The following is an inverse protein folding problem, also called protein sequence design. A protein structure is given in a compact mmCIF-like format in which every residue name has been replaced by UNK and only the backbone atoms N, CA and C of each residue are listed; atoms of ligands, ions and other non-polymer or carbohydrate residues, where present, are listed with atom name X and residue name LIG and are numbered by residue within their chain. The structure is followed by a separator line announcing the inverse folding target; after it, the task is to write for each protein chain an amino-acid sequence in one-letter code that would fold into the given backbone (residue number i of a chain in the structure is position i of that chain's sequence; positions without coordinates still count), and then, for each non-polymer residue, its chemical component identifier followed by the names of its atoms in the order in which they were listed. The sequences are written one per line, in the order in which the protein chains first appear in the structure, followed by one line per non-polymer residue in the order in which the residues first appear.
data_IF_148225857628
#
_entry.id   IF_148225857628
#
_cell.length_a   1.000
_cell.length_b   1.000
_cell.length_c   1.000
_cell.angle_alpha   90.00
_cell.angle_beta   90.00
_cell.angle_gamma   90.00
#
_symmetry.space_group_name_H-M   'P 1'
#
loop_
_entity.id
_entity.type
_entity.pdbx_description
1 polymer ?
#
# COMPACT_ATOMS: atom_id res chain seq x y z
N UNK A 1 -19.45 -24.21 1.12
CA UNK A 1 -19.75 -23.07 1.29
C UNK A 1 -18.02 -22.31 1.79
N UNK A 2 -17.27 -21.84 1.39
CA UNK A 2 -16.30 -20.89 1.78
C UNK A 2 -16.54 -20.29 3.47
N UNK A 3 -15.38 -20.64 4.56
CA UNK A 3 -16.09 -19.86 5.71
C UNK A 3 -16.18 -18.45 5.72
N UNK A 4 -15.97 -17.64 4.61
CA UNK A 4 -16.32 -16.03 4.50
C UNK A 4 -17.92 -16.47 4.22
N UNK A 5 -18.31 -16.99 3.69
CA UNK A 5 -19.44 -17.14 3.21
C UNK A 5 -20.81 -17.66 4.25
N UNK A 6 -22.05 -17.13 4.27
CA UNK A 6 -22.96 -17.94 4.75
C UNK A 6 -24.09 -17.91 3.52
N UNK A 7 -24.92 -19.05 3.52
CA UNK A 7 -26.43 -18.91 3.03
C UNK A 7 -27.29 -18.10 3.84
N UNK A 8 -28.06 -16.94 2.92
CA UNK A 8 -29.25 -16.18 3.30
C UNK A 8 -30.44 -16.72 3.47
N UNK A 9 -30.97 -16.37 4.45
CA UNK A 9 -32.64 -16.89 4.65
C UNK A 9 -33.31 -15.98 3.73
N UNK A 10 -34.42 -16.66 2.55
CA UNK A 10 -34.94 -15.64 2.07
C UNK A 10 -35.93 -14.83 3.19
N UNK A 11 -36.41 -14.96 4.26
CA UNK A 11 -37.12 -14.03 5.16
C UNK A 11 -35.95 -12.98 5.93
N UNK A 12 -34.56 -13.10 5.63
CA UNK A 12 -33.76 -12.13 6.29
C UNK A 12 -33.58 -10.86 5.17
N UNK A 13 -33.58 -9.52 6.06
CA UNK A 13 -33.29 -8.57 5.49
C UNK A 13 -32.25 -8.48 4.68
N UNK A 14 -32.00 -7.32 3.44
CA UNK A 14 -30.83 -7.40 3.18
C UNK A 14 -29.84 -6.93 4.02
N UNK A 15 -28.50 -7.35 4.22
CA UNK A 15 -27.27 -7.11 4.73
C UNK A 15 -26.47 -6.03 4.26
N UNK A 16 -25.49 -5.64 4.85
CA UNK A 16 -23.88 -4.98 4.21
C UNK A 16 -23.35 -6.44 4.48
N UNK A 17 -22.48 -6.47 3.59
CA UNK A 17 -21.55 -7.45 2.37
C UNK A 17 -22.54 -8.74 2.25
N UNK A 18 -23.73 -8.06 1.80
CA UNK A 18 -24.50 -8.87 1.19
C UNK A 18 -23.76 -9.13 -0.23
N UNK A 19 -23.70 -10.28 -1.39
CA UNK A 19 -23.51 -10.43 -2.92
C UNK A 19 -24.73 -10.81 -3.29
N UNK A 20 -24.24 -9.78 -4.92
CA UNK A 20 -25.87 -9.87 -5.25
C UNK A 20 -24.99 -10.16 -6.73
N UNK A 21 -25.89 -11.12 -7.45
CA UNK A 21 -25.62 -11.47 -9.04
C UNK A 21 -26.21 -10.36 -9.38
N UNK A 22 -25.69 -10.39 -10.88
CA UNK A 22 -25.75 -9.49 -12.08
C UNK A 22 -27.22 -10.19 -12.51
N UNK A 23 -28.44 -10.24 -12.00
CA UNK A 23 -29.75 -10.53 -12.53
C UNK A 23 -30.11 -9.65 -13.81
N UNK A 24 -31.09 -10.21 -14.80
CA UNK A 24 -31.34 -9.42 -15.60
C UNK A 24 -32.57 -8.09 -15.29
N UNK A 25 -32.91 -8.01 -13.96
CA UNK A 25 -33.50 -6.84 -12.95
C UNK A 25 -32.62 -6.07 -12.80
N UNK A 26 -31.44 -6.68 -11.94
CA UNK A 26 -30.57 -5.43 -11.56
C UNK A 26 -29.69 -5.06 -12.52
N UNK A 27 -29.46 -5.76 -13.67
CA UNK A 27 -28.94 -4.99 -14.54
C UNK A 27 -29.35 -4.28 -15.41
N UNK A 28 -30.95 -4.26 -15.70
CA UNK A 28 -31.25 -2.96 -16.34
C UNK A 28 -31.63 -1.99 -15.48
N UNK A 29 -31.63 -1.82 -13.78
CA UNK A 29 -32.01 -1.35 -12.93
C UNK A 29 -30.22 -0.34 -12.73
N UNK A 30 -28.92 -1.17 -13.00
CA UNK A 30 -28.14 -0.57 -12.67
C UNK A 30 -27.92 0.33 -14.29
N UNK A 31 -28.13 -0.52 -15.55
CA UNK A 31 -28.46 0.09 -17.17
C UNK A 31 -28.61 1.57 -16.86
N UNK A 32 -29.82 1.66 -16.08
CA UNK A 32 -30.65 2.72 -16.20
C UNK A 32 -30.47 4.05 -15.81
N UNK A 33 -28.94 3.94 -14.41
CA UNK A 33 -29.22 4.97 -13.75
C UNK A 33 -27.49 5.31 -13.57
N UNK A 34 -26.97 3.48 -13.54
CA UNK A 34 -25.40 3.94 -13.66
C UNK A 34 -25.21 3.33 -14.75
N UNK A 35 -25.13 3.59 -16.09
CA UNK A 35 -24.74 2.31 -17.20
C UNK A 35 -22.94 1.85 -16.98
N UNK A 36 -22.63 2.38 -16.84
CA UNK A 36 -21.07 2.42 -16.80
C UNK A 36 -20.62 1.19 -15.92
N UNK A 37 -21.71 0.88 -15.14
CA UNK A 37 -21.65 -0.27 -14.14
C UNK A 37 -22.39 -1.47 -14.25
N UNK A 38 -23.42 -1.31 -15.50
CA UNK A 38 -23.70 -2.42 -16.23
C UNK A 38 -23.00 -3.40 -16.67
N UNK A 39 -21.65 -2.86 -17.59
CA UNK A 39 -21.02 -3.71 -18.45
C UNK A 39 -20.48 -5.19 -17.64
N UNK A 40 -20.75 -6.20 -18.37
CA UNK A 40 -20.18 -7.80 -18.47
C UNK A 40 -18.92 -7.50 -17.36
N UNK A 41 -17.74 -6.90 -17.48
CA UNK A 41 -16.48 -6.63 -16.46
C UNK A 41 -16.64 -7.20 -14.93
N UNK A 42 -18.20 -6.15 -14.86
CA UNK A 42 -18.55 -6.70 -13.57
C UNK A 42 -19.24 -7.79 -12.88
N UNK A 43 -19.12 -8.71 -12.40
CA UNK A 43 -19.11 -10.13 -11.90
C UNK A 43 -20.61 -10.12 -11.02
N UNK A 44 -20.49 -8.95 -10.28
CA UNK A 44 -21.47 -8.67 -8.90
C UNK A 44 -21.55 -7.60 -8.32
N UNK A 45 -22.16 -7.49 -7.42
CA UNK A 45 -22.12 -5.99 -6.29
C UNK A 45 -21.95 -7.00 -4.48
N UNK A 46 -21.59 -5.93 -4.35
CA UNK A 46 -21.07 -5.81 -2.37
C UNK A 46 -21.94 -4.99 -1.95
N UNK A 47 -23.15 -5.10 -1.46
CA UNK A 47 -23.69 -4.27 -0.50
C UNK A 47 -22.99 -3.65 0.36
N UNK A 48 -22.66 -2.45 0.51
CA UNK A 48 -22.29 -1.45 1.20
C UNK A 48 -22.66 -0.94 2.34
N UNK A 49 -24.29 -0.53 2.57
CA UNK A 49 -24.99 0.09 3.23
C UNK A 49 -25.12 -0.47 4.54
N UNK A 50 -24.76 -0.24 5.98
CA UNK A 50 -24.98 -0.73 7.29
C UNK A 50 -26.23 -1.35 7.17
N UNK A 51 -26.20 -2.71 8.07
CA UNK A 51 -27.42 -3.75 8.12
C UNK A 51 -28.47 -3.15 8.62
N UNK A 52 -27.86 -1.84 10.04
CA UNK A 52 -28.90 -1.63 10.74
C UNK A 52 -30.18 -0.09 9.73
N UNK A 53 -29.93 0.07 8.60
CA UNK A 53 -30.50 1.07 8.10
C UNK A 53 -31.56 0.61 6.79
N UNK A 54 -31.00 -0.83 6.65
CA UNK A 54 -31.61 -1.83 5.71
C UNK A 54 -32.74 -2.80 5.97
N UNK A 55 -33.35 -2.51 7.90
CA UNK A 55 -34.79 -3.65 8.50
C UNK A 55 -35.42 -2.83 7.96
N UNK A 56 -36.41 -3.98 7.53
CA UNK A 56 -37.84 -3.26 7.02
C UNK A 56 -38.54 -2.91 7.70
N UNK A 57 -38.90 -1.44 7.78
CA UNK A 57 -40.25 -1.42 8.76
C UNK A 57 -41.08 -1.26 8.23
N UNK A 58 -42.35 -0.83 9.05
CA UNK A 58 -43.71 -0.73 8.13
C UNK A 58 -44.04 0.87 7.03
N UNK A 59 -42.88 1.61 7.03
CA UNK A 59 -42.74 2.41 6.16
C UNK A 59 -41.37 2.68 5.30
N UNK A 60 -41.20 1.26 5.21
CA UNK A 60 -39.76 0.93 4.45
C UNK A 60 -38.84 0.84 5.04
N UNK A 61 -37.49 1.09 4.74
CA UNK A 61 -36.05 1.19 5.17
C UNK A 61 -35.42 2.07 5.46
N UNK A 62 -34.66 2.21 6.55
CA UNK A 62 -34.06 3.52 7.34
C UNK A 62 -33.16 4.37 6.07
N UNK A 63 -32.49 3.38 5.10
CA UNK A 63 -31.68 3.91 4.57
C UNK A 63 -32.68 4.33 2.65
N UNK A 64 -32.34 5.63 2.75
CA UNK A 64 -33.05 6.20 1.36
C UNK A 64 -32.49 5.68 0.19
N UNK A 65 -31.11 5.38 0.56
CA UNK A 65 -30.11 4.78 -0.52
C UNK A 65 -29.28 3.50 -0.32
N UNK A 66 -29.05 2.48 -1.09
CA UNK A 66 -28.33 1.54 -1.36
C UNK A 66 -27.30 1.37 -1.65
N UNK A 67 -26.03 1.61 -0.91
CA UNK A 67 -24.52 1.38 -1.73
C UNK A 67 -24.38 0.31 -1.72
N UNK A 68 -23.75 0.23 -3.35
CA UNK A 68 -23.30 -0.82 -3.95
C UNK A 68 -22.00 -1.01 -4.33
N UNK A 69 -20.97 -1.79 -3.90
CA UNK A 69 -19.45 -1.50 -4.46
C UNK A 69 -19.85 -2.89 -5.50
N UNK A 70 -18.67 -2.53 -7.26
CA UNK A 70 -19.15 -2.88 -8.00
C UNK A 70 -18.09 -4.38 -7.72
N UNK A 71 -18.16 -5.61 -8.33
CA UNK A 71 -17.26 -6.82 -7.84
C UNK A 71 -16.55 -7.16 -9.30
N UNK A 72 -15.60 -7.24 -8.89
CA UNK A 72 -14.61 -7.28 -10.69
C UNK A 72 -13.28 -9.20 -9.88
N UNK A 73 -13.48 -9.27 -11.42
CA UNK A 73 -12.11 -10.48 -11.09
C UNK A 73 -11.08 -9.95 -10.54
N UNK A 74 -10.13 -10.78 -9.73
CA UNK A 74 -8.89 -10.12 -8.86
C UNK A 74 -7.96 -10.68 -9.99
N UNK A 75 -8.09 -10.51 -10.77
CA UNK A 75 -6.74 -10.74 -12.19
C UNK A 75 -6.49 -9.38 -12.26
N UNK A 76 -7.79 -8.54 -12.36
CA UNK A 76 -7.59 -6.68 -12.60
C UNK A 76 -6.91 -6.06 -11.95
N UNK A 77 -6.87 -6.55 -10.60
CA UNK A 77 -6.87 -6.17 -9.44
C UNK A 77 -4.80 -6.19 -9.34
N UNK A 78 -4.70 -7.53 -9.45
CA UNK A 78 -3.35 -8.04 -9.12
C UNK A 78 -2.20 -7.75 -10.38
N UNK A 79 -2.88 -7.64 -11.63
CA UNK A 79 -2.23 -7.15 -13.36
C UNK A 79 -2.14 -5.48 -12.91
N UNK A 80 -2.62 -4.82 -12.16
CA UNK A 80 -1.92 -3.89 -11.68
C UNK A 80 -1.61 -3.18 -10.58
N UNK A 81 -1.34 -4.05 -9.75
CA UNK A 81 -0.27 -3.79 -8.77
C UNK A 81 1.68 -4.55 -9.17
N UNK A 82 1.34 -5.64 -10.53
CA UNK A 82 2.49 -6.35 -11.03
C UNK A 82 3.01 -5.17 -11.65
N UNK A 83 2.23 -4.49 -12.74
CA UNK A 83 3.01 -3.94 -13.58
C UNK A 83 3.00 -2.52 -12.42
N UNK A 84 3.19 -1.83 -11.55
CA UNK A 84 4.09 -0.83 -10.77
C UNK A 84 5.28 -1.29 -11.07
N UNK A 85 5.88 -2.70 -10.74
CA UNK A 85 6.80 -3.21 -10.86
C UNK A 85 7.69 -3.63 -11.66
N UNK A 86 7.38 -3.89 -13.28
CA UNK A 86 7.22 -4.24 -14.42
C UNK A 86 7.97 -3.25 -15.67
N UNK A 87 9.29 -3.03 -15.98
CA UNK A 87 10.09 -2.01 -17.09
C UNK A 87 9.01 -2.53 -18.41
N UNK A 88 8.93 -1.81 -19.37
CA UNK A 88 8.60 -2.08 -20.92
C UNK A 88 9.05 -3.75 -21.13
N UNK A 89 10.14 -4.03 -20.71
CA UNK A 89 11.22 -5.00 -21.61
C UNK A 89 10.39 -6.34 -20.28
N UNK A 90 10.28 -6.24 -19.06
CA UNK A 90 9.32 -6.99 -18.44
C UNK A 90 7.81 -7.43 -18.44
N UNK A 91 7.36 -6.12 -19.31
CA UNK A 91 5.91 -6.40 -19.78
C UNK A 91 5.87 -7.30 -20.78
N UNK A 92 6.69 -7.04 -21.98
CA UNK A 92 6.64 -8.29 -22.75
C UNK A 92 7.15 -9.59 -22.57
N UNK A 93 7.57 -9.40 -21.42
CA UNK A 93 8.00 -11.15 -20.64
C UNK A 93 6.87 -11.54 -19.87
N UNK A 94 6.28 -10.82 -19.58
CA UNK A 94 5.14 -11.28 -18.55
C UNK A 94 5.75 -11.43 -16.86
N UNK A 95 6.69 -10.94 -17.15
CA UNK A 95 7.56 -10.95 -15.37
C UNK A 95 7.63 -9.91 -14.96
N UNK A 96 8.36 -10.96 -13.70
CA UNK A 96 8.81 -9.36 -12.31
C UNK A 96 9.89 -9.73 -12.08
N UNK A 97 11.14 -9.09 -11.59
CA UNK A 97 11.80 -9.36 -10.53
C UNK A 97 12.11 -9.92 -9.55
N UNK A 98 13.07 -10.76 -8.95
CA UNK A 98 13.13 -11.61 -7.77
C UNK A 98 12.40 -10.11 -6.94
N UNK A 99 13.71 -9.69 -6.55
CA UNK A 99 12.94 -8.48 -5.39
C UNK A 99 11.55 -8.08 -4.97
N UNK A 100 10.92 -8.34 -6.49
CA UNK A 100 9.42 -7.28 -6.74
C UNK A 100 8.51 -8.00 -5.87
N UNK A 101 9.01 -9.88 -6.39
CA UNK A 101 8.10 -10.71 -6.04
C UNK A 101 7.58 -10.90 -4.22
N UNK A 102 8.50 -10.60 -3.42
CA UNK A 102 7.90 -10.16 -2.21
C UNK A 102 7.00 -9.25 -2.02
N UNK A 103 7.34 -8.07 -2.53
CA UNK A 103 5.83 -7.04 -2.11
C UNK A 103 4.69 -7.52 -3.16
N UNK A 104 4.50 -7.93 -4.26
CA UNK A 104 3.58 -8.89 -4.64
C UNK A 104 2.74 -9.49 -3.88
N UNK A 105 4.04 -10.86 -3.00
CA UNK A 105 3.49 -11.73 -1.92
C UNK A 105 2.90 -10.55 -0.86
N UNK A 106 2.88 -9.69 -0.33
CA UNK A 106 2.66 -9.22 0.50
C UNK A 106 1.30 -8.22 0.15
N UNK A 107 1.23 -8.02 -0.99
CA UNK A 107 0.11 -7.09 -1.47
C UNK A 107 -1.10 -8.52 -1.82
N UNK A 108 -0.89 -9.49 -1.93
CA UNK A 108 -1.58 -10.33 -2.02
C UNK A 108 -2.15 -11.47 -0.88
N UNK A 109 -1.33 -11.19 -0.17
CA UNK A 109 -1.49 -11.49 1.31
C UNK A 109 -2.74 -10.78 2.13
N UNK A 110 -2.54 -9.60 2.04
CA UNK A 110 -2.95 -7.94 2.64
C UNK A 110 -4.80 -8.27 1.48
N UNK A 111 -4.54 -8.54 0.49
CA UNK A 111 -5.78 -8.44 0.07
C UNK A 111 -7.03 -10.13 0.26
N UNK A 112 -6.08 -10.85 0.54
CA UNK A 112 -6.84 -12.19 1.15
C UNK A 112 -7.33 -12.08 2.56
N UNK A 113 -6.66 -11.41 3.75
CA UNK A 113 -6.97 -10.84 4.64
C UNK A 113 -7.86 -9.91 4.56
N UNK A 114 -8.40 -9.47 4.00
CA UNK A 114 -9.07 -8.00 3.85
C UNK A 114 -8.66 -6.90 4.89
N UNK A 115 -7.08 -6.90 4.40
CA UNK A 115 -6.25 -5.81 5.01
C UNK A 115 -6.02 -4.56 4.52
N UNK A 116 -6.64 -4.67 3.11
CA UNK A 116 -6.23 -3.50 1.70
C UNK A 116 -7.19 -2.43 2.11
N UNK A 117 -7.58 -1.16 2.81
CA UNK A 117 -8.38 -0.07 2.31
C UNK A 117 -9.44 -0.06 0.88
N UNK A 118 -8.63 -0.16 -0.16
CA UNK A 118 -9.59 -0.14 -1.40
C UNK A 118 -10.62 -1.07 -1.73
N UNK A 119 -10.47 -2.53 -1.68
CA UNK A 119 -10.59 -3.44 -2.03
C UNK A 119 -11.53 -4.66 -0.41
N UNK A 120 -12.30 -5.63 -0.97
CA UNK A 120 -12.77 -6.53 -0.33
C UNK A 120 -12.55 -7.63 -1.06
N UNK A 121 -11.51 -8.98 -0.55
CA UNK A 121 -11.61 -9.89 -1.23
C UNK A 121 -12.45 -11.03 -1.18
N UNK A 122 -13.05 -11.26 -2.27
CA UNK A 122 -13.98 -12.43 -2.44
C UNK A 122 -13.15 -13.53 -2.92
N UNK A 123 -13.34 -15.06 -2.47
CA UNK A 123 -12.76 -16.17 -2.33
C UNK A 123 -13.97 -16.71 -3.34
N UNK A 124 -13.35 -17.34 -4.48
CA UNK A 124 -13.81 -18.10 -5.61
C UNK A 124 -14.87 -19.85 -4.96
N UNK A 125 -16.18 -19.67 -4.88
CA UNK A 125 -17.23 -20.76 -4.31
C UNK A 125 -18.15 -20.57 -5.94
N UNK A 126 -18.00 -21.45 -6.54
CA UNK A 126 -18.84 -21.66 -8.28
C UNK A 126 -20.25 -22.12 -7.58
N UNK A 127 -20.05 -22.98 -6.68
CA UNK A 127 -21.40 -23.87 -6.43
C UNK A 127 -22.28 -22.94 -5.95
N UNK A 128 -21.88 -21.35 -5.01
CA UNK A 128 -23.14 -20.59 -4.19
C UNK A 128 -22.97 -19.61 -5.18
N UNK A 129 -22.56 -19.39 -6.50
CA UNK A 129 -22.29 -18.03 -7.54
C UNK A 129 -21.31 -16.86 -7.06
N UNK A 130 -19.89 -17.45 -6.56
CA UNK A 130 -18.97 -16.79 -6.87
C UNK A 130 -17.51 -17.59 -7.66
N UNK A 131 -18.05 -16.82 -9.10
CA UNK A 131 -17.44 -18.25 -10.30
C UNK A 131 -15.77 -18.14 -10.24
N UNK A 132 -15.51 -17.09 -9.49
CA UNK A 132 -13.95 -16.99 -9.73
C UNK A 132 -13.53 -15.96 -8.66
N UNK A 133 -12.09 -16.07 -7.95
CA UNK A 133 -11.71 -15.05 -7.38
C UNK A 133 -11.91 -13.55 -7.42
N UNK A 134 -12.05 -13.01 -6.98
CA UNK A 134 -12.62 -11.48 -7.18
C UNK A 134 -12.74 -10.68 -5.93
N UNK A 135 -12.59 -8.57 -6.07
CA UNK A 135 -12.56 -7.74 -5.11
C UNK A 135 -14.27 -7.26 -5.72
N UNK A 136 -14.07 -6.63 -4.59
CA UNK A 136 -15.46 -5.49 -4.38
C UNK A 136 -14.46 -4.40 -4.60
N UNK A 137 -15.01 -3.29 -4.77
CA UNK A 137 -14.02 -2.02 -5.13
C UNK A 137 -14.72 -1.26 -4.19
N UNK A 138 -14.41 -0.94 -2.90
CA UNK A 138 -14.73 -0.35 -2.17
C UNK A 138 -15.00 1.15 -2.37
N UNK A 139 -14.18 1.94 -3.50
CA UNK A 139 -13.72 3.00 -3.60
C UNK A 139 -14.86 3.46 -4.90
N UNK A 140 -15.56 2.52 -5.55
CA UNK A 140 -16.35 2.47 -6.64
C UNK A 140 -18.03 2.13 -6.19
N UNK A 141 -18.44 2.55 -5.14
CA UNK A 141 -19.68 2.15 -4.86
C UNK A 141 -20.52 3.01 -5.25
N UNK A 142 -21.86 2.54 -6.13
CA UNK A 142 -23.22 3.61 -6.78
C UNK A 142 -23.97 3.25 -5.49
N UNK A 143 -25.38 4.19 -5.49
CA UNK A 143 -26.04 4.63 -5.42
C UNK A 143 -27.41 4.55 -5.83
N UNK A 144 -28.29 2.96 -5.68
CA UNK A 144 -29.61 2.79 -5.86
C UNK A 144 -30.41 3.16 -4.81
N UNK A 145 -31.64 4.23 -5.58
CA UNK A 145 -32.79 4.19 -3.99
C UNK A 145 -33.42 3.10 -3.57
N UNK A 146 -33.97 3.46 -2.46
CA UNK A 146 -34.25 1.61 -1.52
C UNK A 146 -35.63 1.23 -1.61
N UNK A 147 -36.61 2.18 -2.98
CA UNK A 147 -37.71 1.86 -4.07
C UNK A 147 -37.18 0.69 -4.70
N UNK A 148 -35.96 0.68 -4.84
CA UNK A 148 -35.78 -0.86 -5.43
C UNK A 148 -35.21 -1.48 -4.77
N UNK A 149 -35.15 -1.90 -3.68
CA UNK A 149 -34.87 -2.85 -2.26
C UNK A 149 -34.88 -4.20 -2.45
N UNK A 150 -36.32 -5.15 -3.46
CA UNK A 150 -36.73 -5.93 -3.90
C UNK A 150 -35.92 -6.56 -4.62
N UNK A 151 -35.63 -5.58 -5.83
CA UNK A 151 -34.63 -5.89 -6.43
C UNK A 151 -33.04 -6.29 -6.22
N UNK A 152 -32.65 -5.85 -5.18
CA UNK A 152 -31.60 -5.94 -4.41
C UNK A 152 -31.48 -7.49 -3.80
N UNK A 153 -32.63 -7.32 -3.00
CA UNK A 153 -33.02 -8.33 -2.22
C UNK A 153 -32.68 -9.85 -3.15
N UNK A 154 -33.86 -9.73 -4.21
CA UNK A 154 -34.03 -11.12 -5.31
C UNK A 154 -32.87 -11.67 -5.58
N UNK A 155 -31.67 -10.36 -6.13
CA UNK A 155 -30.87 -10.84 -6.37
C UNK A 155 -29.83 -11.08 -5.26
N UNK A 156 -29.77 -11.14 -4.52
CA UNK A 156 -28.80 -11.55 -3.42
C UNK A 156 -28.53 -13.28 -3.84
N UNK A 157 -27.48 -13.44 -3.09
CA UNK A 157 -26.93 -15.04 -3.83
C UNK A 157 -26.17 -15.60 -2.41
N UNK A 158 -25.37 -14.50 -2.02
CA UNK A 158 -24.71 -15.00 -0.70
C UNK A 158 -24.31 -13.85 0.31
N UNK A 159 -24.09 -13.97 1.47
CA UNK A 159 -23.82 -13.07 2.85
C UNK A 159 -22.43 -12.95 3.19
N UNK A 160 -22.39 -12.36 3.83
CA UNK A 160 -20.66 -12.29 4.45
C UNK A 160 -21.10 -12.78 5.65
N UNK A 161 -20.43 -13.45 6.58
CA UNK A 161 -20.09 -14.05 7.75
C UNK A 161 -20.09 -12.99 8.84
N UNK A 162 -20.74 -12.75 9.82
CA UNK A 162 -20.54 -11.63 10.26
C UNK A 162 -19.06 -11.30 11.36
N UNK A 163 -18.32 -11.71 11.73
CA UNK A 163 -17.03 -11.46 11.31
C UNK A 163 -16.45 -10.48 9.73
N UNK A 164 -16.49 -11.22 8.68
CA UNK A 164 -16.40 -10.13 7.31
C UNK A 164 -17.40 -9.04 7.21
N UNK A 165 -18.42 -9.09 7.59
CA UNK A 165 -19.56 -8.14 7.62
C UNK A 165 -18.97 -7.24 8.75
N UNK A 166 -18.74 -7.01 9.71
CA UNK A 166 -17.89 -5.98 10.48
C UNK A 166 -16.76 -5.53 10.48
N UNK A 167 -15.69 -6.42 9.70
CA UNK A 167 -14.29 -6.06 8.77
C UNK A 167 -14.62 -5.15 7.25
N UNK A 168 -15.84 -5.44 6.92
CA UNK A 168 -16.20 -4.72 5.66
C UNK A 168 -16.64 -3.25 5.93
N UNK A 169 -17.21 -3.34 7.38
CA UNK A 169 -18.17 -2.16 7.86
C UNK A 169 -16.98 -1.00 8.52
N UNK A 170 -16.03 -1.53 8.97
CA UNK A 170 -14.71 -0.93 9.58
C UNK A 170 -14.06 -0.10 8.07
N UNK A 171 -13.69 -1.22 7.13
CA UNK A 171 -13.40 -0.56 5.78
C UNK A 171 -13.99 0.46 5.31
N UNK A 172 -15.11 0.58 5.37
CA UNK A 172 -16.35 1.70 4.92
C UNK A 172 -15.91 3.13 5.25
N UNK A 173 -16.05 2.66 6.62
CA UNK A 173 -16.20 3.47 7.56
C UNK A 173 -14.68 4.27 7.25
N UNK A 174 -13.62 3.64 7.71
CA UNK A 174 -12.20 4.25 7.18
C UNK A 174 -12.12 5.00 5.66
N UNK A 175 -12.90 5.00 4.70
CA UNK A 175 -13.05 5.06 3.76
C UNK A 175 -13.88 6.76 4.32
N UNK A 176 -14.62 6.74 4.50
CA UNK A 176 -16.12 7.63 3.82
C UNK A 176 -16.32 8.15 5.55
N UNK A 177 -16.18 7.79 6.65
CA UNK A 177 -16.28 8.13 7.79
C UNK A 177 -15.51 9.19 8.69
N UNK A 178 -14.08 9.84 7.61
CA UNK A 178 -13.31 10.44 8.25
C UNK A 178 -14.01 12.22 8.62
N UNK A 179 -13.81 12.12 9.77
CA UNK A 179 -14.26 13.48 10.44
C UNK A 179 -13.18 14.36 10.06
N UNK A 180 -13.32 15.50 8.91
CA UNK A 180 -12.48 16.98 8.87
C UNK A 180 -12.22 17.30 10.03
N UNK A 181 -10.72 17.42 10.93
CA UNK A 181 -10.73 17.95 11.65
C UNK A 181 -9.64 19.11 10.93
N UNK A 182 -9.66 20.25 11.39
CA UNK A 182 -8.88 21.50 11.05
C UNK A 182 -7.77 21.30 11.06
N UNK A 183 -6.80 21.16 9.88
CA UNK A 183 -5.26 20.57 9.89
C UNK A 183 -4.51 22.22 10.58
N UNK A 184 -3.32 21.81 11.21
CA UNK A 184 -2.08 22.84 11.22
C UNK A 184 -1.97 23.77 10.44
N UNK A 185 -1.65 23.49 8.96
CA UNK A 185 -1.52 23.98 8.06
C UNK A 185 -2.45 23.84 6.97
N UNK A 186 -2.68 24.75 5.59
CA UNK A 186 -2.35 26.06 5.76
C UNK A 186 -3.38 27.56 6.79
N UNK A 187 -4.67 26.81 7.20
CA UNK A 187 -5.57 27.56 7.81
C UNK A 187 -4.90 28.10 9.39
N UNK A 188 -4.46 27.21 10.23
CA UNK A 188 -4.19 27.65 11.68
C UNK A 188 -2.53 28.31 11.52
N UNK A 189 -1.62 27.39 10.66
CA UNK A 189 -0.22 28.21 10.70
C UNK A 189 -0.22 28.34 9.02
N UNK A 190 0.78 29.42 8.73
CA UNK A 190 1.34 29.23 7.48
C UNK A 190 1.91 27.82 7.08
N UNK A 191 2.32 27.54 6.20
CA UNK A 191 3.52 26.18 5.68
C UNK A 191 4.68 26.45 6.19
N UNK A 192 5.46 28.13 6.19
CA UNK A 192 6.61 27.84 6.99
C UNK A 192 6.45 27.92 8.16
N UNK A 193 5.32 28.19 9.14
CA UNK A 193 5.31 28.83 10.45
C UNK A 193 5.17 26.85 11.34
N UNK A 194 4.51 25.94 10.07
CA UNK A 194 4.47 24.77 10.43
C UNK A 194 5.89 24.17 10.23
N UNK A 195 6.00 24.28 8.89
CA UNK A 195 7.29 23.74 9.08
C UNK A 195 8.52 24.30 10.05
N UNK A 196 8.74 25.58 10.93
CA UNK A 196 9.65 25.74 12.00
C UNK A 196 9.17 24.91 13.07
N UNK A 197 7.55 24.62 13.07
CA UNK A 197 7.12 23.85 14.58
C UNK A 197 7.80 22.97 14.76
N UNK A 198 7.81 21.99 13.44
CA UNK A 198 8.17 20.79 12.83
C UNK A 198 9.44 20.45 13.28
N UNK A 199 10.48 21.13 12.51
CA UNK A 199 11.55 21.83 12.76
C UNK A 199 12.43 21.64 14.65
N UNK A 200 11.37 22.72 15.44
CA UNK A 200 11.51 23.19 16.97
C UNK A 200 11.45 21.73 17.26
N UNK A 201 10.32 20.76 17.35
CA UNK A 201 10.09 19.80 18.11
C UNK A 201 10.95 18.72 17.57
N UNK A 202 11.34 18.49 16.58
CA UNK A 202 12.34 17.69 16.26
C UNK A 202 13.98 17.74 16.37
N UNK A 203 14.30 19.16 16.82
CA UNK A 203 15.38 19.53 17.55
C UNK A 203 15.54 19.16 18.75
N UNK A 204 14.30 19.62 19.74
CA UNK A 204 14.27 19.12 21.11
C UNK A 204 14.38 18.15 21.15
N UNK A 205 13.79 16.80 20.32
CA UNK A 205 13.97 15.42 20.41
C UNK A 205 14.91 14.89 20.57
N UNK A 206 15.51 15.05 19.05
CA UNK A 206 17.09 14.48 18.58
C UNK A 206 17.65 15.21 17.43
N UNK A 207 19.28 14.81 18.28
CA UNK A 207 20.03 15.36 17.20
C UNK A 207 19.67 15.23 15.78
N UNK A 208 19.85 15.84 14.39
CA UNK A 208 20.03 15.33 13.43
C UNK A 208 21.33 14.82 13.05
N UNK A 209 22.02 13.79 12.50
CA UNK A 209 23.30 13.28 11.83
C UNK A 209 23.09 13.09 10.62
N UNK A 210 23.90 13.29 9.54
CA UNK A 210 24.29 12.57 8.24
C UNK A 210 24.29 11.24 8.27
N UNK A 211 23.49 10.44 6.85
CA UNK A 211 23.49 9.50 7.44
C UNK A 211 24.68 8.93 7.10
N UNK A 212 25.50 9.37 6.10
CA UNK A 212 26.99 8.94 5.73
C UNK A 212 27.89 8.83 6.80
N UNK A 213 28.02 9.82 7.83
CA UNK A 213 28.59 9.79 8.53
C UNK A 213 28.01 8.94 9.75
N UNK A 214 26.53 8.98 10.12
CA UNK A 214 25.90 7.56 11.02
C UNK A 214 26.42 6.25 10.45
N UNK A 215 26.58 5.71 9.20
CA UNK A 215 27.32 5.12 9.04
C UNK A 215 28.71 4.13 8.88
N UNK A 216 29.27 5.13 8.82
CA UNK A 216 30.77 5.13 9.08
C UNK A 216 31.13 5.21 10.45
N UNK A 217 30.28 5.96 11.34
CA UNK A 217 30.76 5.05 12.72
C UNK A 217 29.88 3.89 13.11
N UNK A 218 29.09 3.22 12.88
CA UNK A 218 28.44 2.33 13.01
C UNK A 218 29.39 1.15 12.57
N UNK A 219 30.58 1.47 11.68
CA UNK A 219 31.76 0.59 11.61
C UNK A 219 33.06 0.71 12.37
N UNK A 220 32.68 1.54 13.03
CA UNK A 220 34.33 2.20 13.79
C UNK A 220 33.99 2.02 14.92
N UNK A 221 32.63 2.31 15.67
CA UNK A 221 32.22 2.78 16.82
C UNK A 221 31.78 1.37 17.53
N UNK A 222 32.09 0.81 18.62
CA UNK A 222 31.24 -0.45 18.68
C UNK A 222 30.50 0.06 20.51
N UNK A 223 29.45 -0.75 20.40
CA UNK A 223 28.76 -0.27 21.22
C UNK A 223 28.88 0.09 22.76
N UNK A 224 29.64 -1.16 22.99
CA UNK A 224 30.48 -1.64 24.49
C UNK A 224 31.51 -0.76 24.78
N UNK A 225 32.19 0.45 23.36
CA UNK A 225 33.36 1.42 24.00
C UNK A 225 31.98 2.60 24.55
N UNK A 226 30.56 2.61 24.25
CA UNK A 226 29.77 4.13 24.96
C UNK A 226 29.18 3.94 25.90
N UNK A 227 29.55 3.09 26.35
CA UNK A 227 28.82 3.18 28.09
C UNK A 227 29.30 3.87 29.36
N UNK A 228 28.15 4.46 29.30
CA UNK A 228 28.98 6.36 30.53
C UNK A 228 29.02 7.64 29.51
N UNK A 229 29.34 7.05 28.62
CA UNK A 229 29.84 8.23 27.20
C UNK A 229 28.51 9.48 27.25
N UNK A 230 28.38 10.51 27.72
CA UNK A 230 27.50 11.23 27.49
C UNK A 230 27.30 11.52 25.93
N UNK A 231 26.05 11.91 25.80
CA UNK A 231 25.07 11.95 24.30
C UNK A 231 25.82 12.70 23.12
N UNK A 232 26.14 14.11 23.83
CA UNK A 232 26.92 15.35 23.11
C UNK A 232 28.21 14.79 22.95
N UNK A 233 29.07 13.52 23.28
CA UNK A 233 30.33 13.11 23.18
C UNK A 233 30.01 11.72 22.03
N UNK A 234 29.36 11.22 22.29
CA UNK A 234 28.81 10.19 21.20
C UNK A 234 28.64 10.73 19.71
N UNK A 235 27.66 12.01 20.13
CA UNK A 235 28.02 12.70 18.45
C UNK A 235 28.54 13.47 18.24
N UNK A 236 29.39 14.14 18.48
CA UNK A 236 30.84 14.41 18.35
C UNK A 236 31.99 13.44 17.57
N UNK A 237 31.77 12.37 18.23
CA UNK A 237 32.41 11.08 17.96
C UNK A 237 32.16 10.40 16.54
N UNK A 238 31.24 10.51 16.53
CA UNK A 238 29.95 10.32 15.12
C UNK A 238 30.89 11.65 13.93
N UNK A 239 30.48 12.99 14.28
CA UNK A 239 30.80 13.65 13.70
C UNK A 239 32.17 13.94 12.91
N UNK A 240 33.19 13.44 13.87
CA UNK A 240 34.21 13.40 13.43
C UNK A 240 34.68 12.37 12.87
N UNK A 241 34.06 11.39 12.28
CA UNK A 241 33.94 9.85 11.71
C UNK A 241 34.44 10.58 10.14
N UNK A 242 35.85 10.77 9.42
CA UNK A 242 35.76 11.08 7.93
C UNK A 242 34.89 9.62 6.91
N UNK A 243 34.20 10.34 6.74
CA UNK A 243 33.32 9.49 5.41
C UNK A 243 34.28 9.39 4.05
N UNK A 244 34.56 8.45 3.89
CA UNK A 244 35.34 8.24 2.50
C UNK A 244 34.50 8.41 1.30
N UNK A 245 35.03 8.89 0.45
CA UNK A 245 33.62 8.99 -0.68
C UNK A 245 33.83 7.39 -1.41
N UNK A 246 33.23 7.25 -2.36
CA UNK A 246 33.33 5.74 -3.02
C UNK A 246 34.80 5.19 -3.74
N UNK A 247 34.52 6.22 -4.39
CA UNK A 247 35.87 7.03 -5.11
C UNK A 247 36.96 6.72 -4.73
N UNK A 248 36.84 7.11 -3.38
CA UNK A 248 38.79 7.25 -2.56
C UNK A 248 38.79 5.75 -2.30
N UNK A 249 37.72 5.21 -1.74
CA UNK A 249 37.88 3.89 -1.04
C UNK A 249 37.76 2.57 -2.25
N UNK A 250 37.55 2.95 -3.86
CA UNK A 250 38.32 2.00 -4.52
C UNK A 250 39.06 2.01 -4.99
N UNK A 251 40.13 3.54 -5.44
CA UNK A 251 41.54 3.68 -5.59
C UNK A 251 41.92 3.27 -4.38
N UNK A 252 42.17 3.44 -2.88
CA UNK A 252 42.94 2.56 -1.79
C UNK A 252 42.77 1.26 -2.23
N UNK A 253 41.83 0.70 -2.55
CA UNK A 253 41.57 -0.81 -2.98
C UNK A 253 42.55 -1.08 -4.32
N UNK A 254 42.43 -0.47 -5.34
CA UNK A 254 43.77 -0.66 -6.08
C UNK A 254 45.22 -0.75 -5.82
N UNK A 255 44.99 0.77 -4.71
CA UNK A 255 46.65 0.84 -4.47
C UNK A 255 47.39 -0.34 -3.82
N UNK A 256 46.38 -0.69 -2.62
CA UNK A 256 46.77 -1.89 -2.04
C UNK A 256 46.47 -3.66 -3.12
N UNK A 257 46.13 -3.98 -3.86
CA UNK A 257 46.29 -4.44 -4.62
C UNK A 257 47.20 -4.81 -5.50
N UNK A 258 48.01 -3.05 -5.65
CA UNK A 258 48.81 -3.14 -6.98
C UNK A 258 50.23 -3.10 -6.47
N UNK A 259 50.04 -2.86 -5.24
CA UNK A 259 51.01 -3.46 -3.64
C UNK A 259 51.35 -4.55 -3.84
N UNK A 260 50.27 -5.02 -3.20
CA UNK A 260 50.33 -6.55 -2.75
C UNK A 260 50.89 -7.68 -4.13
N UNK A 261 50.59 -7.41 -5.09
CA UNK A 261 51.10 -7.78 -6.31
C UNK A 261 52.62 -7.17 -6.88
N UNK A 262 52.93 -6.28 -6.15
CA UNK A 262 54.65 -5.95 -6.66
C UNK A 262 54.70 -5.21 -7.76
N UNK A 263 53.29 -4.56 -7.83
CA UNK A 263 53.37 -3.38 -9.55
C UNK A 263 53.86 -2.22 -9.48
N UNK A 264 53.70 -2.30 -8.51
CA UNK A 264 53.68 -0.61 -8.14
C UNK A 264 54.59 -0.81 -6.91
N UNK A 265 55.74 0.02 -6.29
CA UNK A 265 56.81 0.04 -4.94
C UNK A 265 55.81 0.69 -3.92
N UNK A 266 55.93 1.28 -2.76
CA UNK A 266 55.65 2.35 -1.81
C UNK A 266 55.98 3.43 -1.63
N UNK A 267 56.71 4.11 -2.87
CA UNK A 267 57.89 5.53 -3.19
C UNK A 267 56.31 5.72 -4.47
N UNK A 268 56.02 5.21 -5.34
CA UNK A 268 55.35 5.58 -6.16
C UNK A 268 53.90 5.07 -5.95
N UNK A 269 52.81 4.58 -4.62
CA UNK A 269 51.73 4.48 -4.03
C UNK A 269 51.46 5.70 -4.40
N UNK A 270 52.12 6.88 -3.21
CA UNK A 270 51.32 8.30 -3.63
C UNK A 270 51.03 8.71 -5.04
N UNK A 271 51.83 8.59 -6.07
CA UNK A 271 51.76 9.36 -7.26
C UNK A 271 50.85 8.75 -8.32
N UNK A 272 50.17 7.25 -7.64
CA UNK A 272 49.52 6.55 -8.30
C UNK A 272 48.16 7.05 -7.85
N UNK A 273 48.09 7.36 -6.69
CA UNK A 273 47.02 7.56 -6.17
C UNK A 273 46.30 8.87 -6.55
N UNK A 274 47.46 10.40 -6.68
CA UNK A 274 46.85 11.52 -6.99
C UNK A 274 46.34 11.42 -8.78
N UNK A 275 47.37 10.29 -9.29
CA UNK A 275 46.94 9.95 -10.87
C UNK A 275 44.99 9.57 -11.14
N UNK A 276 44.81 8.53 -9.95
CA UNK A 276 43.50 8.04 -10.17
C UNK A 276 42.54 8.73 -9.49
N UNK A 277 42.78 9.61 -8.57
CA UNK A 277 42.53 11.18 -7.87
C UNK A 277 41.89 11.66 -9.26
N UNK A 278 42.20 12.40 -10.03
CA UNK A 278 42.36 12.91 -11.52
C UNK A 278 42.21 12.40 -12.40
N UNK A 279 41.92 11.16 -12.68
CA UNK A 279 41.34 10.48 -13.47
C UNK A 279 39.65 10.62 -13.73
N UNK A 280 39.41 11.25 -14.93
CA UNK A 280 38.23 11.78 -15.74
C UNK A 280 37.61 10.56 -16.44
N UNK A 281 37.80 9.38 -16.30
CA UNK A 281 37.01 8.10 -16.70
C UNK A 281 36.86 7.26 -15.29
N UNK A 282 37.42 7.42 -14.45
CA UNK A 282 36.82 7.14 -13.05
C UNK A 282 36.01 7.80 -12.45
N UNK A 283 36.29 9.23 -12.40
CA UNK A 283 35.17 10.26 -12.11
C UNK A 283 33.76 9.82 -12.70
N UNK A 284 33.76 9.61 -14.13
CA UNK A 284 32.67 9.23 -14.32
C UNK A 284 31.75 8.19 -14.16
N UNK A 285 32.76 7.18 -13.57
CA UNK A 285 31.63 5.67 -13.13
C UNK A 285 31.44 5.88 -12.05
N UNK A 286 31.63 7.16 -11.04
CA UNK A 286 30.90 6.93 -9.45
C UNK A 286 29.86 8.61 -9.66
N UNK A 287 29.64 9.45 -10.78
CA UNK A 287 28.37 10.08 -11.07
C UNK A 287 27.18 9.70 -10.76
#
# INVERSE_FOLDING_TARGET
MHFTYRKPDSAEDLQQGDILAPTAELKALIEKYHPYYANAKFTGYLVATQSCDLVRRKDGVGAEYIGLCAIKPFTGVLDREIKKYQSSLLVAAEAIGSRSRDRVLMFIERLLNNNHPEYFYLHEDPVHGVAERSCAYLRLAISVRSEHYDVCLSSRRLALELGFQSKLGWLIGNLYSRVGTEDWAPKNKTDSEWKKLLNSILEESVAVIDDKKADAAKKKIKIEDLDGVPSEEIRNRINAVAVRNRKDEVIEIIIDQLLADDVIDKASSEKVKVRLTQNASLASVFK
#
